data_IF_405787781066
#
_entry.id   IF_405787781066
#
_cell.length_a   1.000
_cell.length_b   1.000
_cell.length_c   1.000
_cell.angle_alpha   90.00
_cell.angle_beta   90.00
_cell.angle_gamma   90.00
#
_symmetry.space_group_name_H-M   'P 1'
#
loop_
_entity.id
_entity.type
_entity.pdbx_description
1 polymer ?
#
# COMPACT_ATOMS: atom_id res chain seq x y z
N UNK A 1 -42.39 -75.22 -19.40
CA UNK A 1 -43.62 -73.99 -18.39
C UNK A 1 -42.85 -73.82 -17.17
N UNK A 2 -41.87 -73.48 -17.19
CA UNK A 2 -42.32 -71.79 -17.60
C UNK A 2 -42.58 -70.74 -16.00
N UNK A 3 -41.75 -69.70 -15.37
CA UNK A 3 -40.66 -69.77 -15.24
C UNK A 3 -40.93 -68.48 -13.98
N UNK A 4 -40.04 -67.87 -13.59
CA UNK A 4 -39.41 -66.68 -12.80
C UNK A 4 -40.26 -65.40 -12.76
N UNK A 5 -40.92 -64.72 -11.69
CA UNK A 5 -39.94 -63.68 -11.33
C UNK A 5 -40.79 -62.83 -10.60
N UNK A 6 -40.12 -62.43 -9.33
CA UNK A 6 -40.39 -61.64 -8.19
C UNK A 6 -39.66 -59.96 -8.54
N UNK A 7 -39.89 -58.95 -8.17
CA UNK A 7 -40.35 -58.56 -6.75
C UNK A 7 -41.35 -57.21 -7.15
N UNK A 8 -41.45 -56.40 -5.87
CA UNK A 8 -40.86 -56.14 -4.77
C UNK A 8 -42.59 -54.81 -3.86
N UNK A 9 -42.77 -55.24 -2.60
CA UNK A 9 -43.43 -54.38 -1.71
C UNK A 9 -42.52 -54.80 -0.70
N UNK A 10 -41.88 -53.60 -0.09
CA UNK A 10 -40.70 -53.39 1.22
C UNK A 10 -41.95 -52.37 2.53
N UNK A 11 -42.27 -53.44 3.02
CA UNK A 11 -42.38 -53.40 4.57
C UNK A 11 -42.17 -52.40 5.54
N UNK A 12 -42.79 -51.10 5.90
CA UNK A 12 -42.04 -50.27 6.79
C UNK A 12 -41.38 -51.02 8.34
N UNK A 13 -42.09 -51.90 8.80
CA UNK A 13 -41.78 -52.58 9.98
C UNK A 13 -40.24 -52.79 10.45
N UNK A 14 -39.47 -52.85 9.40
CA UNK A 14 -37.72 -53.19 9.93
C UNK A 14 -36.88 -52.32 10.24
N UNK A 15 -36.79 -51.06 10.53
CA UNK A 15 -36.62 -49.58 10.55
C UNK A 15 -35.85 -49.07 11.63
N UNK A 16 -36.39 -50.09 12.88
CA UNK A 16 -35.66 -49.45 13.88
C UNK A 16 -34.88 -50.35 14.97
N UNK A 17 -34.59 -51.32 14.51
CA UNK A 17 -33.59 -52.44 14.78
C UNK A 17 -32.24 -52.23 14.79
N UNK A 18 -31.23 -51.17 14.23
CA UNK A 18 -30.16 -50.97 13.93
C UNK A 18 -29.35 -49.59 14.48
N UNK A 19 -29.74 -49.17 16.07
CA UNK A 19 -29.35 -48.04 16.44
C UNK A 19 -28.30 -48.47 17.80
N UNK A 20 -27.59 -49.25 17.64
CA UNK A 20 -26.78 -49.70 18.27
C UNK A 20 -25.16 -50.28 18.14
N UNK A 21 -24.51 -49.50 18.61
CA UNK A 21 -22.81 -49.92 18.35
C UNK A 21 -22.71 -49.52 16.92
N UNK A 22 -22.04 -48.90 16.47
CA UNK A 22 -21.19 -48.06 15.24
C UNK A 22 -20.81 -46.71 16.57
N UNK A 23 -19.89 -47.13 17.46
CA UNK A 23 -19.20 -45.78 17.71
C UNK A 23 -18.17 -45.30 16.79
N UNK A 24 -18.72 -44.11 15.92
CA UNK A 24 -17.63 -43.72 14.50
C UNK A 24 -17.06 -43.73 15.54
N UNK A 25 -15.66 -43.81 15.73
CA UNK A 25 -14.46 -43.35 15.51
C UNK A 25 -13.78 -42.67 14.61
N UNK A 26 -14.35 -41.20 14.23
CA UNK A 26 -13.64 -40.59 13.70
C UNK A 26 -11.91 -39.82 14.26
N UNK A 27 -11.81 -41.06 13.40
CA UNK A 27 -10.43 -40.84 13.18
C UNK A 27 -9.89 -39.59 12.29
N UNK A 28 -10.33 -38.52 12.71
CA UNK A 28 -9.62 -37.04 11.67
C UNK A 28 -8.60 -37.56 12.19
N UNK A 29 -7.85 -37.70 10.87
CA UNK A 29 -6.99 -37.77 10.72
C UNK A 29 -5.90 -36.53 10.32
N UNK A 30 -5.33 -35.93 12.03
CA UNK A 30 -5.03 -34.75 11.85
C UNK A 30 -3.96 -34.86 11.06
N UNK A 31 -3.74 -33.75 10.40
CA UNK A 31 -2.31 -33.40 9.84
C UNK A 31 -1.86 -33.27 10.81
N UNK A 32 -0.83 -34.17 10.59
CA UNK A 32 0.83 -33.26 11.61
C UNK A 32 1.42 -32.49 11.65
N UNK A 33 0.87 -31.62 10.53
CA UNK A 33 1.75 -30.11 10.11
C UNK A 33 0.36 -29.40 10.31
N UNK A 34 0.22 -28.33 10.98
CA UNK A 34 -0.53 -27.58 10.65
C UNK A 34 -0.61 -26.48 9.33
N UNK A 35 -1.27 -26.33 8.52
CA UNK A 35 -1.40 -25.79 6.98
C UNK A 35 -2.37 -25.37 6.61
N UNK A 36 -2.25 -24.23 5.60
CA UNK A 36 -3.52 -24.13 4.80
C UNK A 36 -3.78 -24.96 3.07
N UNK A 37 -4.33 -25.67 3.00
CA UNK A 37 -4.65 -26.08 1.67
C UNK A 37 -4.57 -24.81 0.58
N UNK A 38 -5.41 -24.43 0.64
CA UNK A 38 -5.58 -22.78 -0.17
C UNK A 38 -4.15 -21.89 0.27
N UNK A 39 -3.71 -20.78 -0.29
CA UNK A 39 -2.60 -19.86 0.03
C UNK A 39 -3.15 -19.13 1.07
N UNK A 40 -1.93 -18.42 2.13
CA UNK A 40 -2.47 -17.91 3.11
C UNK A 40 -3.58 -16.83 2.55
N UNK A 41 -3.27 -15.94 1.74
CA UNK A 41 -4.08 -14.85 1.32
C UNK A 41 -5.46 -15.03 1.28
N UNK A 42 -5.81 -16.25 0.38
CA UNK A 42 -7.12 -16.36 0.31
C UNK A 42 -7.72 -16.90 1.45
N UNK A 43 -6.93 -17.61 2.76
CA UNK A 43 -7.30 -17.86 3.88
C UNK A 43 -7.94 -16.58 4.57
N UNK A 44 -6.87 -15.68 4.60
CA UNK A 44 -7.24 -14.46 5.64
C UNK A 44 -8.17 -13.60 5.10
N UNK A 45 -8.70 -13.93 3.39
CA UNK A 45 -9.74 -13.26 3.35
C UNK A 45 -11.03 -13.52 3.48
N UNK A 46 -11.05 -15.12 3.51
CA UNK A 46 -11.74 -15.46 4.19
C UNK A 46 -12.26 -15.27 5.49
N UNK A 47 -11.37 -15.39 6.46
CA UNK A 47 -11.24 -14.98 7.92
C UNK A 47 -11.62 -13.55 8.46
N UNK A 48 -10.92 -12.37 7.32
CA UNK A 48 -11.74 -11.57 7.31
C UNK A 48 -13.27 -11.11 7.26
N UNK A 49 -14.01 -12.43 6.50
CA UNK A 49 -15.38 -12.48 6.12
C UNK A 49 -15.96 -13.25 7.21
N UNK A 50 -15.08 -13.09 8.61
CA UNK A 50 -15.64 -14.49 9.92
C UNK A 50 -16.22 -15.90 9.20
N UNK A 51 -15.77 -16.37 8.41
CA UNK A 51 -16.01 -17.46 7.80
C UNK A 51 -15.41 -18.65 8.91
N UNK A 52 -14.41 -18.50 9.54
CA UNK A 52 -13.84 -19.42 10.52
C UNK A 52 -14.66 -19.75 11.61
N UNK A 53 -15.86 -18.43 11.59
CA UNK A 53 -16.78 -18.96 13.49
C UNK A 53 -18.26 -18.73 12.42
N UNK A 54 -18.29 -18.84 11.55
CA UNK A 54 -19.55 -18.72 10.29
C UNK A 54 -19.77 -20.40 10.75
N UNK A 55 -21.38 -20.99 10.66
CA UNK A 55 -21.75 -22.23 10.73
C UNK A 55 -22.06 -22.89 9.31
N UNK A 56 -22.12 -22.45 8.61
CA UNK A 56 -22.41 -22.66 6.81
C UNK A 56 -20.99 -22.96 6.45
N UNK A 57 -19.52 -22.13 6.86
CA UNK A 57 -18.41 -22.01 5.77
C UNK A 57 -17.40 -22.81 7.34
N UNK A 58 -17.92 -22.47 8.17
CA UNK A 58 -16.52 -23.20 9.26
C UNK A 58 -16.12 -25.15 8.57
N UNK A 59 -16.77 -25.83 8.66
CA UNK A 59 -16.45 -26.89 7.80
C UNK A 59 -15.37 -26.72 6.67
N UNK A 60 -15.72 -25.79 5.79
CA UNK A 60 -14.88 -25.76 4.63
C UNK A 60 -13.48 -24.94 4.67
N UNK A 61 -13.74 -24.35 6.03
CA UNK A 61 -12.43 -23.20 6.38
C UNK A 61 -11.74 -24.68 7.36
N UNK A 62 -12.35 -25.34 7.99
CA UNK A 62 -11.10 -26.28 8.50
C UNK A 62 -10.90 -27.38 7.90
N UNK A 63 -11.21 -27.75 6.62
CA UNK A 63 -10.61 -28.90 5.81
C UNK A 63 -9.33 -27.98 4.38
N UNK A 64 -8.75 -26.15 4.32
CA UNK A 64 -8.83 -25.71 3.37
C UNK A 64 -7.87 -24.88 3.93
N UNK A 65 -8.10 -23.91 5.45
CA UNK A 65 -8.03 -23.13 6.15
C UNK A 65 -7.72 -22.77 8.06
N UNK A 66 -6.62 -24.57 7.70
CA UNK A 66 -6.78 -24.78 9.70
C UNK A 66 -5.95 -23.79 9.95
N UNK A 67 -4.57 -23.49 9.65
CA UNK A 67 -3.54 -22.55 10.17
C UNK A 67 -4.23 -20.97 10.40
N UNK A 68 -4.69 -20.14 8.91
CA UNK A 68 -5.16 -19.19 9.33
C UNK A 68 -6.91 -19.31 10.39
N UNK A 69 -7.47 -20.20 10.44
CA UNK A 69 -8.24 -20.17 10.97
C UNK A 69 -8.11 -20.30 12.87
N UNK A 70 -6.84 -21.12 13.06
CA UNK A 70 -6.02 -21.45 14.34
C UNK A 70 -7.36 -22.84 15.20
N UNK A 71 -7.63 -23.92 14.32
CA UNK A 71 -7.94 -24.97 14.86
C UNK A 71 -7.26 -26.08 14.38
N UNK A 72 -5.92 -25.61 14.78
CA UNK A 72 -4.59 -26.09 15.39
C UNK A 72 -4.54 -26.62 16.39
N UNK A 73 -3.92 -27.94 16.99
CA UNK A 73 -3.67 -28.06 18.01
C UNK A 73 -2.42 -27.18 18.90
N UNK A 74 -1.35 -26.46 18.43
CA UNK A 74 -0.03 -25.67 18.35
C UNK A 74 -0.53 -24.51 18.22
N UNK A 75 -0.30 -23.21 19.40
CA UNK A 75 -0.75 -21.95 18.61
C UNK A 75 0.53 -21.28 18.22
N UNK A 76 2.11 -21.65 18.02
CA UNK A 76 3.18 -21.50 17.74
C UNK A 76 3.10 -21.52 15.84
N UNK A 77 2.41 -22.66 15.11
CA UNK A 77 2.17 -22.61 13.93
C UNK A 77 1.41 -21.64 13.27
N UNK A 78 0.89 -20.26 13.78
CA UNK A 78 0.08 -19.53 13.34
C UNK A 78 1.13 -18.56 12.11
N UNK A 79 0.69 -18.84 10.90
CA UNK A 79 1.17 -18.01 10.17
C UNK A 79 0.58 -16.94 10.00
N UNK A 80 1.31 -15.68 10.50
CA UNK A 80 0.33 -14.16 10.31
C UNK A 80 1.21 -13.01 10.32
N UNK A 81 2.44 -13.14 9.52
CA UNK A 81 3.20 -11.82 9.05
C UNK A 81 2.65 -11.05 8.49
N UNK A 82 2.77 -9.90 8.36
CA UNK A 82 2.71 -9.13 6.97
C UNK A 82 4.06 -9.15 6.32
N UNK A 83 3.08 -9.04 4.46
CA UNK A 83 4.08 -9.25 3.78
C UNK A 83 4.89 -7.90 3.30
N UNK A 84 4.12 -7.29 3.58
CA UNK A 84 4.56 -5.37 3.72
C UNK A 84 5.42 -5.14 5.33
N UNK A 85 6.03 -4.38 5.38
CA UNK A 85 6.68 -3.43 6.66
C UNK A 85 5.74 -3.38 7.67
N UNK A 86 5.67 -3.47 8.92
CA UNK A 86 4.50 -3.38 9.55
C UNK A 86 4.45 -2.03 9.91
N UNK A 87 4.85 -1.02 9.34
CA UNK A 87 4.36 0.88 9.28
C UNK A 87 3.54 1.08 8.28
N UNK A 88 4.36 0.26 7.58
CA UNK A 88 2.81 0.62 5.82
C UNK A 88 1.46 0.00 6.27
N UNK A 89 1.61 -1.48 6.42
CA UNK A 89 0.25 -2.34 7.38
C UNK A 89 -0.37 -1.61 7.84
N UNK A 90 0.16 -0.97 9.20
CA UNK A 90 -0.22 -0.08 10.23
C UNK A 90 -1.22 1.28 9.56
N UNK A 91 -0.43 1.80 9.19
CA UNK A 91 -1.01 2.93 8.06
C UNK A 91 -2.16 3.04 7.31
N UNK A 92 -1.98 1.20 6.56
CA UNK A 92 -3.26 0.64 5.72
C UNK A 92 -4.13 0.52 6.48
N UNK A 93 -3.95 -0.35 7.83
CA UNK A 93 -4.74 -0.14 8.76
C UNK A 93 -6.08 0.97 9.48
N UNK A 94 -4.75 1.43 9.75
CA UNK A 94 -5.61 2.89 10.42
C UNK A 94 -6.67 3.96 9.33
N UNK A 95 -6.13 3.53 8.26
CA UNK A 95 -6.89 4.45 7.14
C UNK A 95 -8.49 3.51 7.07
N UNK A 96 -8.47 2.44 7.31
CA UNK A 96 -9.72 1.38 7.44
C UNK A 96 -9.55 0.80 5.71
N UNK A 97 -8.51 0.52 5.37
CA UNK A 97 -8.59 0.19 3.93
C UNK A 97 -8.83 -1.81 4.18
N UNK A 98 -9.01 -2.40 5.25
CA UNK A 98 -9.31 -3.78 5.35
C UNK A 98 -11.18 -3.49 5.45
N UNK A 99 -11.53 -2.03 5.74
CA UNK A 99 -13.35 -2.44 5.55
C UNK A 99 -13.30 -1.92 3.86
N UNK A 100 -12.62 -1.09 3.34
CA UNK A 100 -13.23 -1.13 1.90
C UNK A 100 -13.59 -2.41 1.25
N UNK A 101 -14.46 -2.67 0.54
CA UNK A 101 -14.45 -3.92 -0.05
C UNK A 101 -13.62 -4.27 -1.27
N UNK A 102 -13.19 -3.31 -1.57
CA UNK A 102 -12.59 -3.49 -3.61
C UNK A 102 -10.72 -3.60 -2.34
N UNK A 103 -10.40 -3.43 -1.40
CA UNK A 103 -9.07 -3.91 -0.62
C UNK A 103 -8.91 -5.12 -0.14
N UNK A 104 -10.31 -5.21 0.43
CA UNK A 104 -9.89 -6.06 1.64
C UNK A 104 -9.29 -7.48 0.91
N UNK A 105 -9.11 -7.94 0.15
CA UNK A 105 -8.53 -8.93 -0.46
C UNK A 105 -7.14 -8.75 -0.19
N UNK A 106 -6.76 -7.44 -1.20
CA UNK A 106 -5.09 -6.99 -0.90
C UNK A 106 -4.66 -6.59 0.71
N UNK A 107 -5.77 -6.15 1.63
CA UNK A 107 -5.35 -6.03 3.30
C UNK A 107 -4.90 -7.31 3.64
N UNK A 108 -5.90 -8.22 3.92
CA UNK A 108 -6.05 -9.42 4.02
C UNK A 108 -4.73 -10.48 3.57
N UNK A 109 -4.17 -10.25 2.39
CA UNK A 109 -2.95 -10.69 1.61
C UNK A 109 -1.84 -10.49 2.19
N UNK A 110 -1.58 -8.98 2.25
CA UNK A 110 -0.14 -8.18 2.44
C UNK A 110 -0.24 -7.73 3.53
N UNK A 111 -0.74 -7.18 4.65
CA UNK A 111 -1.11 -6.97 6.11
C UNK A 111 -1.86 -7.51 7.10
N UNK A 112 -2.12 -8.54 7.22
CA UNK A 112 -3.15 -9.40 7.70
C UNK A 112 -3.31 -9.31 9.46
N UNK A 113 -1.93 -9.16 9.86
CA UNK A 113 -1.49 -8.90 11.22
C UNK A 113 -2.00 -7.35 11.80
N UNK A 114 -1.39 -6.40 11.18
CA UNK A 114 -2.06 -4.55 11.32
C UNK A 114 -3.64 -4.88 10.90
N UNK A 115 -4.06 -5.91 10.56
CA UNK A 115 -5.50 -5.84 10.22
C UNK A 115 -6.46 -6.10 10.91
N UNK A 116 -6.23 -6.79 12.36
CA UNK A 116 -6.46 -7.69 13.28
C UNK A 116 -7.21 -8.98 12.79
N UNK A 117 -6.49 -9.17 11.93
CA UNK A 117 -7.28 -10.93 11.03
C UNK A 117 -6.57 -11.78 11.51
N UNK A 118 -5.44 -12.04 12.72
CA UNK A 118 -4.77 -12.90 13.80
C UNK A 118 -5.05 -12.40 15.43
N UNK A 119 -5.14 -11.74 15.22
CA UNK A 119 -5.52 -11.24 16.86
C UNK A 119 -6.73 -11.99 17.62
N UNK A 120 -6.92 -13.03 18.25
CA UNK A 120 -8.04 -13.19 18.84
C UNK A 120 -8.15 -12.57 20.07
N UNK A 121 -9.06 -11.15 19.68
CA UNK A 121 -9.39 -10.83 21.25
C UNK A 121 -9.07 -9.01 21.14
N UNK A 122 -8.58 -8.24 19.88
CA UNK A 122 -8.61 -7.06 19.95
C UNK A 122 -10.14 -5.97 19.35
N UNK A 123 -10.53 -5.64 20.42
CA UNK A 123 -11.45 -4.84 19.64
C UNK A 123 -11.45 -4.17 18.67
N UNK A 124 -12.18 -3.30 17.13
CA UNK A 124 -11.43 -2.67 16.56
C UNK A 124 -12.72 -1.35 16.96
N UNK A 125 -11.21 -0.59 17.56
CA UNK A 125 -11.37 0.91 17.80
C UNK A 125 -11.45 1.72 16.35
N UNK A 126 -12.44 1.88 15.45
CA UNK A 126 -11.90 2.79 14.76
C UNK A 126 -11.62 3.90 14.66
N UNK A 127 -10.11 4.68 14.69
CA UNK A 127 -9.77 5.24 14.88
C UNK A 127 -10.36 6.53 13.79
N UNK A 128 -10.40 8.15 14.38
CA UNK A 128 -11.09 8.92 13.49
C UNK A 128 -10.36 8.76 11.89
N UNK A 129 -10.92 8.70 11.36
CA UNK A 129 -10.68 9.29 9.41
C UNK A 129 -9.05 10.18 9.49
N UNK A 130 -8.59 10.06 9.53
CA UNK A 130 -7.68 11.51 9.23
C UNK A 130 -8.32 11.82 7.74
N UNK A 131 -8.39 13.37 8.13
CA UNK A 131 -8.52 14.35 6.81
C UNK A 131 -8.17 14.07 5.54
N UNK A 132 -8.50 14.10 4.22
CA UNK A 132 -7.92 13.69 3.26
C UNK A 132 -7.13 15.54 2.18
N UNK A 133 -7.91 16.57 3.13
CA UNK A 133 -7.24 17.86 3.13
C UNK A 133 -5.42 17.42 2.95
N UNK A 134 -4.95 18.22 1.93
CA UNK A 134 -3.64 18.32 1.43
C UNK A 134 -2.94 19.37 2.81
N UNK A 135 -1.87 18.87 3.89
CA UNK A 135 -1.05 19.63 4.69
C UNK A 135 -0.39 20.07 4.23
N UNK A 136 -0.23 21.54 3.59
CA UNK A 136 0.80 22.33 2.93
C UNK A 136 2.19 22.43 3.91
N UNK A 137 1.88 22.32 5.30
CA UNK A 137 2.92 23.12 6.07
C UNK A 137 3.70 21.68 6.66
N UNK A 138 3.19 20.56 6.41
CA UNK A 138 3.93 19.23 6.76
C UNK A 138 4.38 19.01 5.45
N UNK A 139 4.17 18.89 4.40
CA UNK A 139 4.98 18.90 3.51
C UNK A 139 5.98 19.94 2.84
N UNK A 140 5.73 21.41 3.21
CA UNK A 140 6.91 22.49 3.34
C UNK A 140 8.06 21.78 4.19
N UNK A 141 7.61 21.38 5.76
CA UNK A 141 8.58 21.34 6.75
C UNK A 141 9.47 20.04 6.37
N UNK A 142 8.56 18.77 6.08
CA UNK A 142 9.29 17.51 5.31
C UNK A 142 10.30 17.77 4.43
N UNK A 143 10.29 18.92 3.25
CA UNK A 143 10.85 19.21 2.49
C UNK A 143 12.40 19.93 3.10
N UNK A 144 12.17 21.17 4.18
CA UNK A 144 13.13 22.00 4.85
C UNK A 144 14.25 20.80 6.10
N UNK A 145 13.02 19.94 6.90
CA UNK A 145 13.98 18.64 7.17
C UNK A 145 15.20 18.15 6.60
N UNK A 146 14.69 17.91 5.70
CA UNK A 146 15.96 16.89 4.36
C UNK A 146 16.84 17.77 3.66
N UNK A 147 16.81 19.71 3.58
CA UNK A 147 17.45 20.47 2.86
C UNK A 147 18.15 20.58 3.85
N UNK A 148 18.38 20.88 5.13
CA UNK A 148 19.28 20.90 6.51
C UNK A 148 20.48 20.24 6.69
N UNK A 149 20.08 18.69 5.88
CA UNK A 149 21.27 18.09 6.12
C UNK A 149 21.99 18.19 4.90
N UNK A 150 21.85 18.87 4.49
CA UNK A 150 22.56 19.29 2.99
C UNK A 150 22.81 20.71 2.46
N UNK A 151 22.91 21.51 3.63
CA UNK A 151 23.19 22.50 3.76
C UNK A 151 22.83 23.26 2.85
N UNK A 152 21.43 22.92 2.51
CA UNK A 152 20.30 24.07 1.37
C UNK A 152 19.44 24.87 2.54
N UNK A 153 19.54 26.36 2.12
CA UNK A 153 18.64 27.02 2.73
C UNK A 153 16.79 26.37 2.89
N UNK A 154 16.07 26.65 3.83
CA UNK A 154 15.19 26.77 3.81
C UNK A 154 14.36 27.18 2.67
N UNK A 155 13.37 26.18 2.12
CA UNK A 155 12.21 26.89 1.27
C UNK A 155 11.22 27.23 2.08
N UNK A 156 10.43 28.52 1.24
CA UNK A 156 9.37 29.02 0.88
C UNK A 156 7.78 28.26 0.07
N UNK A 157 6.89 28.80 1.00
CA UNK A 157 5.79 28.07 0.01
C UNK A 157 5.46 28.98 -1.05
N UNK A 158 5.42 28.27 -2.07
CA UNK A 158 4.62 29.06 -3.53
C UNK A 158 3.65 29.14 -4.13
N UNK A 159 2.47 29.76 -3.96
CA UNK A 159 0.81 29.41 -3.70
C UNK A 159 0.90 28.99 -5.65
N UNK A 160 1.17 29.78 -6.61
CA UNK A 160 1.64 29.66 -8.07
C UNK A 160 2.01 27.77 -8.11
N UNK A 161 2.88 27.64 -7.49
CA UNK A 161 3.42 26.31 -7.65
C UNK A 161 2.48 25.19 -7.70
N UNK A 162 1.70 25.22 -6.56
CA UNK A 162 0.68 24.30 -5.70
C UNK A 162 -0.35 24.62 -7.13
N UNK A 163 -0.94 26.31 -6.91
CA UNK A 163 -2.13 26.10 -8.81
C UNK A 163 -1.68 25.34 -9.90
N UNK A 164 -0.24 25.28 -10.21
CA UNK A 164 0.42 24.24 -11.36
C UNK A 164 0.25 22.90 -10.77
N UNK A 165 0.88 22.38 -9.64
CA UNK A 165 0.92 21.33 -8.80
C UNK A 165 -0.28 20.59 -8.72
N UNK A 166 -1.69 21.45 -8.45
CA UNK A 166 -3.01 20.70 -8.85
C UNK A 166 -3.54 20.46 -10.11
N UNK A 167 -3.36 21.56 -11.33
CA UNK A 167 -3.63 21.60 -12.09
C UNK A 167 -2.86 19.72 -12.96
N UNK A 168 -2.08 19.73 -12.48
CA UNK A 168 -0.81 18.26 -13.16
C UNK A 168 -1.16 16.97 -12.32
N UNK A 169 -1.49 17.24 -11.23
CA UNK A 169 -1.96 15.80 -10.32
C UNK A 169 -3.74 15.65 -10.91
N UNK A 170 -4.24 16.85 -11.27
CA UNK A 170 -5.84 16.34 -11.83
C UNK A 170 -5.72 15.73 -12.97
N UNK A 171 -4.89 16.74 -14.03
CA UNK A 171 -4.57 15.60 -15.39
C UNK A 171 -4.63 14.62 -15.58
N UNK A 172 -2.98 13.90 -14.62
CA UNK A 172 -2.81 12.33 -14.59
C UNK A 172 -3.82 11.90 -13.93
N UNK A 173 -4.97 12.51 -12.91
CA UNK A 173 -5.85 11.39 -12.57
C UNK A 173 -7.01 11.24 -13.75
N UNK A 174 -7.34 12.50 -14.31
CA UNK A 174 -8.45 11.97 -15.16
C UNK A 174 -8.18 11.08 -16.28
N UNK A 175 -7.06 11.19 -17.03
CA UNK A 175 -6.29 10.52 -17.55
C UNK A 175 -6.03 9.04 -17.29
N UNK A 176 -5.82 8.76 -15.98
CA UNK A 176 -5.11 7.54 -15.31
C UNK A 176 -3.68 7.41 -16.03
N UNK A 177 -2.80 8.67 -16.71
CA UNK A 177 -1.37 8.45 -16.82
C UNK A 177 -0.29 7.84 -16.10
N UNK A 178 0.21 7.16 -16.50
CA UNK A 178 1.52 7.50 -16.22
C UNK A 178 2.24 8.50 -15.39
N UNK A 179 3.36 8.50 -14.80
CA UNK A 179 4.15 9.67 -14.08
C UNK A 179 5.11 9.84 -15.81
N UNK A 180 3.83 11.06 -16.12
CA UNK A 180 4.48 11.92 -17.34
C UNK A 180 4.99 13.56 -16.83
N UNK A 181 6.16 13.74 -17.28
CA UNK A 181 6.38 15.81 -17.09
C UNK A 181 5.49 16.58 -17.89
N UNK A 182 5.02 17.13 -17.28
CA UNK A 182 4.60 18.54 -18.15
C UNK A 182 5.85 18.96 -19.23
N UNK A 183 5.80 19.40 -20.08
CA UNK A 183 6.32 20.42 -20.74
C UNK A 183 7.05 21.40 -19.92
N UNK A 184 8.33 21.68 -20.35
CA UNK A 184 9.89 22.81 -19.62
C UNK A 184 9.17 24.07 -20.42
N UNK A 185 8.18 24.08 -20.99
CA UNK A 185 7.37 25.78 -21.32
C UNK A 185 6.40 25.71 -20.52
N UNK A 186 5.64 24.76 -20.43
CA UNK A 186 4.40 25.28 -19.60
C UNK A 186 5.45 25.24 -17.88
N UNK A 187 6.04 24.66 -17.87
CA UNK A 187 6.95 25.03 -16.24
C UNK A 187 7.42 26.54 -16.23
N UNK A 188 6.96 27.48 -16.94
CA UNK A 188 7.85 28.73 -17.32
C UNK A 188 6.83 29.82 -16.99
N UNK A 189 7.32 30.60 -15.91
CA UNK A 189 6.77 31.93 -15.51
C UNK A 189 7.53 33.10 -14.84
N UNK A 190 6.62 34.67 -15.20
CA UNK A 190 7.88 35.71 -14.68
C UNK A 190 7.87 35.75 -13.13
N UNK A 191 9.03 35.72 -12.40
CA UNK A 191 9.55 35.57 -11.18
C UNK A 191 10.97 37.01 -11.43
N UNK A 192 10.31 37.78 -10.65
CA UNK A 192 11.31 39.09 -10.26
C UNK A 192 11.36 39.93 -11.82
N UNK A 193 10.37 39.63 -12.90
CA UNK A 193 10.33 40.38 -13.81
C UNK A 193 11.09 39.22 -14.97
N UNK A 194 11.67 38.51 -15.00
CA UNK A 194 12.05 36.95 -15.92
C UNK A 194 11.54 36.00 -15.82
N UNK A 195 11.64 35.77 -16.95
CA UNK A 195 10.75 34.01 -17.00
C UNK A 195 11.90 33.41 -17.12
N UNK A 196 11.10 32.46 -15.51
CA UNK A 196 11.97 31.59 -14.51
C UNK A 196 11.75 30.13 -15.79
N UNK A 197 12.40 29.15 -15.22
CA UNK A 197 11.90 27.55 -15.77
C UNK A 197 11.45 26.74 -14.05
N UNK A 198 10.36 25.96 -14.02
CA UNK A 198 10.12 25.41 -12.49
C UNK A 198 10.74 24.07 -13.02
N UNK A 199 11.26 23.39 -11.59
CA UNK A 199 11.29 22.11 -11.48
C UNK A 199 9.91 21.74 -11.36
N UNK A 200 10.17 19.93 -11.39
CA UNK A 200 8.85 19.31 -10.90
C UNK A 200 9.30 17.92 -10.32
N UNK A 201 8.83 17.55 -9.52
CA UNK A 201 9.14 15.74 -8.87
C UNK A 201 7.25 15.31 -8.70
N UNK A 202 7.47 14.16 -9.28
CA UNK A 202 6.25 13.39 -9.07
C UNK A 202 6.15 12.62 -8.93
N UNK A 203 4.96 11.93 -8.07
CA UNK A 203 4.60 10.90 -7.22
C UNK A 203 3.18 9.84 -7.39
N UNK A 204 3.53 8.30 -7.97
CA UNK A 204 2.17 7.95 -7.42
C UNK A 204 2.12 6.65 -7.06
N UNK A 205 1.34 6.55 -5.47
CA UNK A 205 1.05 5.90 -5.01
C UNK A 205 -0.53 5.23 -4.42
N UNK A 206 -0.28 3.78 -4.25
CA UNK A 206 -1.77 3.25 -4.04
C UNK A 206 -2.11 2.29 -2.65
N UNK A 207 -3.25 2.63 -2.41
CA UNK A 207 -3.86 3.41 -2.31
C UNK A 207 -4.22 5.16 -2.14
N UNK A 208 -3.57 5.46 -1.29
CA UNK A 208 -3.42 6.94 -0.63
C UNK A 208 -2.25 7.52 -0.85
N UNK A 209 -1.61 8.47 -1.69
CA UNK A 209 -0.17 9.24 -1.72
C UNK A 209 -0.41 10.22 -0.57
N UNK A 210 0.58 11.08 0.31
CA UNK A 210 0.78 11.86 1.18
C UNK A 210 1.92 12.19 0.72
N UNK A 211 2.73 13.42 1.44
CA UNK A 211 3.91 14.36 1.36
C UNK A 211 5.08 13.59 2.06
N UNK A 212 4.39 12.87 3.14
CA UNK A 212 5.80 12.00 3.45
C UNK A 212 6.38 11.02 3.14
N UNK A 213 5.14 9.97 2.16
CA UNK A 213 5.56 8.78 1.28
C UNK A 213 6.00 9.34 0.00
N UNK A 214 5.83 10.76 -0.21
CA UNK A 214 6.52 11.06 -1.37
C UNK A 214 8.03 11.49 -1.17
N UNK A 215 8.55 12.60 -0.19
CA UNK A 215 9.57 13.19 0.46
C UNK A 215 10.28 11.94 0.81
N UNK A 216 9.97 11.38 1.50
CA UNK A 216 10.65 10.00 1.74
C UNK A 216 11.46 9.27 0.76
N UNK A 217 10.28 9.14 -0.43
CA UNK A 217 10.69 8.34 -1.49
C UNK A 217 11.62 8.66 -2.08
N UNK A 218 11.26 9.92 -3.09
CA UNK A 218 12.36 11.22 -3.55
C UNK A 218 13.60 11.13 -2.66
N UNK A 219 13.26 11.33 -1.21
CA UNK A 219 15.13 11.33 -0.75
C UNK A 219 15.64 10.28 -0.98
N UNK A 220 15.04 9.33 -0.59
CA UNK A 220 15.97 7.73 -0.46
C UNK A 220 16.89 7.47 -2.16
N UNK A 221 16.69 8.36 -2.84
CA UNK A 221 17.56 8.47 -3.79
C UNK A 221 18.76 8.89 -4.09
N UNK A 222 18.90 9.67 -2.86
CA UNK A 222 20.75 9.77 -2.44
C UNK A 222 21.58 8.71 -2.16
N UNK A 223 20.91 7.84 -2.08
CA UNK A 223 21.96 6.72 -2.47
C UNK A 223 22.11 5.85 -3.65
N UNK A 224 21.54 6.36 -4.55
CA UNK A 224 21.82 6.31 -6.03
C UNK A 224 22.25 7.32 -6.28
N UNK A 225 22.64 8.50 -6.24
CA UNK A 225 23.36 9.75 -6.68
C UNK A 225 24.57 9.54 -6.09
N UNK A 226 25.76 9.63 -7.25
CA UNK A 226 26.97 9.80 -7.24
C UNK A 226 28.06 11.17 -7.75
N UNK A 227 28.53 11.70 -7.15
CA UNK A 227 28.92 12.88 -7.66
C UNK A 227 29.85 13.71 -8.79
N UNK A 228 30.18 12.00 -8.89
CA UNK A 228 31.91 12.07 -9.87
C UNK A 228 31.02 11.14 -11.80
N UNK A 229 29.73 10.33 -11.68
CA UNK A 229 28.97 10.00 -12.98
C UNK A 229 28.64 10.91 -13.55
N UNK A 230 28.29 10.39 -15.07
CA UNK A 230 27.81 10.74 -15.97
C UNK A 230 26.60 11.92 -15.18
N UNK A 231 25.98 13.18 -15.74
CA UNK A 231 25.25 13.85 -14.88
C UNK A 231 23.77 13.55 -15.54
N UNK A 232 23.58 12.70 -16.64
CA UNK A 232 22.29 12.25 -16.85
C UNK A 232 21.87 10.34 -16.28
N UNK A 233 22.78 10.00 -15.79
CA UNK A 233 22.33 8.69 -14.53
C UNK A 233 22.26 9.18 -13.38
N UNK A 234 22.72 10.57 -13.00
CA UNK A 234 22.34 11.22 -11.89
C UNK A 234 21.11 11.93 -12.16
N UNK A 235 20.25 12.37 -12.92
CA UNK A 235 19.48 12.97 -13.20
C UNK A 235 18.12 11.88 -13.27
N UNK A 236 18.54 10.32 -14.05
CA UNK A 236 17.77 9.36 -14.04
C UNK A 236 17.43 8.77 -12.92
N UNK A 237 18.36 8.59 -12.06
CA UNK A 237 18.39 7.78 -11.04
C UNK A 237 18.05 7.84 -9.61
N UNK A 238 18.52 9.65 -8.99
CA UNK A 238 18.74 10.53 -8.29
C UNK A 238 17.58 11.81 -8.39
N UNK A 239 17.08 12.39 -9.85
CA UNK A 239 16.79 13.84 -10.03
C UNK A 239 15.21 14.38 -8.98
N UNK A 240 14.83 13.48 -8.15
CA UNK A 240 13.89 13.84 -7.39
C UNK A 240 14.74 14.17 -5.69
N UNK A 241 15.69 13.25 -5.94
CA UNK A 241 16.61 13.88 -4.69
C UNK A 241 17.36 15.21 -4.85
N UNK A 242 18.31 15.25 -6.70
CA UNK A 242 18.79 16.52 -6.33
C UNK A 242 17.80 17.61 -6.59
N UNK A 243 16.89 17.37 -7.16
CA UNK A 243 16.01 18.83 -7.04
C UNK A 243 15.61 19.21 -5.80
N UNK A 244 14.77 18.22 -4.51
CA UNK A 244 14.69 18.45 -3.60
C UNK A 244 15.81 19.30 -2.98
N UNK A 245 17.12 18.84 -2.73
CA UNK A 245 18.26 19.60 -2.08
C UNK A 245 18.62 20.51 -2.77
N UNK A 246 18.33 21.06 -4.29
CA UNK A 246 19.04 21.99 -4.73
C UNK A 246 19.30 23.03 -4.67
N UNK A 247 20.32 23.36 -3.93
CA UNK A 247 20.55 25.32 -3.06
C UNK A 247 20.10 25.99 -3.69
N UNK A 248 19.96 26.24 -4.97
CA UNK A 248 19.74 27.78 -6.05
C UNK A 248 18.05 27.71 -5.92
N UNK A 249 17.37 26.42 -5.65
CA UNK A 249 15.75 26.10 -5.35
C UNK A 249 15.66 26.65 -3.86
N UNK A 250 14.57 27.86 -3.93
CA UNK A 250 13.99 29.20 -2.79
C UNK A 250 12.72 28.83 -2.53
N UNK A 251 11.84 28.05 -3.28
CA UNK A 251 10.51 27.91 -3.08
C UNK A 251 10.04 26.69 -3.52
N UNK A 252 8.61 26.05 -3.27
CA UNK A 252 8.13 24.92 -3.57
C UNK A 252 6.62 25.11 -3.08
N UNK A 253 5.80 24.36 -4.21
CA UNK A 253 4.31 24.62 -3.86
C UNK A 253 4.01 22.98 -4.11
N UNK A 254 3.25 22.31 -3.59
CA UNK A 254 2.64 21.12 -4.27
C UNK A 254 1.12 20.48 -4.08
N UNK A 255 0.68 20.00 -4.59
CA UNK A 255 -0.60 19.32 -4.49
C UNK A 255 -1.08 17.74 -4.51
N UNK A 256 -2.36 17.39 -4.72
CA UNK A 256 -2.19 15.90 -4.30
C UNK A 256 -3.98 15.58 -4.89
N UNK A 257 -3.77 14.25 -5.75
CA UNK A 257 -5.05 13.64 -5.53
C UNK A 257 -5.21 12.38 -4.41
N UNK A 258 -6.31 11.66 -4.61
CA UNK A 258 -5.70 9.82 -3.84
C UNK A 258 -4.55 9.54 -4.43
N UNK A 259 -4.27 9.44 -5.38
CA UNK A 259 -3.13 9.06 -5.97
C UNK A 259 -1.90 9.16 -6.55
N UNK A 260 -1.96 10.86 -6.96
CA UNK A 260 -1.23 11.46 -7.66
C UNK A 260 -0.52 12.75 -6.70
N UNK A 261 0.70 12.28 -6.83
CA UNK A 261 1.59 13.80 -5.80
C UNK A 261 2.53 14.82 -6.94
N UNK A 262 2.50 16.22 -6.78
CA UNK A 262 3.18 16.61 -7.34
C UNK A 262 3.76 17.87 -6.77
N UNK A 263 5.12 18.12 -6.98
CA UNK A 263 5.72 19.20 -6.52
C UNK A 263 6.32 19.53 -7.99
N UNK A 264 6.10 21.17 -7.24
CA UNK A 264 6.70 22.06 -8.49
C UNK A 264 7.50 23.47 -7.70
N UNK A 265 9.15 23.46 -8.29
CA UNK A 265 9.98 23.93 -7.20
C UNK A 265 10.29 25.58 -8.15
N UNK A 266 10.67 26.28 -7.60
CA UNK A 266 11.00 27.62 -8.17
C UNK A 266 12.34 27.88 -7.75
N UNK A 267 13.38 28.85 -8.35
CA UNK A 267 13.64 28.04 -9.35
C UNK A 267 14.13 26.44 -9.91
N UNK A 268 13.71 26.19 -11.09
CA UNK A 268 14.24 24.90 -11.48
C UNK A 268 15.63 24.53 -11.20
N UNK A 269 15.94 23.32 -10.15
CA UNK A 269 17.25 22.57 -10.26
C UNK A 269 17.55 22.24 -11.60
N UNK A 270 18.44 20.96 -11.12
CA UNK A 270 18.65 19.44 -12.15
C UNK A 270 19.31 20.03 -13.55
N UNK A 271 19.43 21.39 -13.69
CA UNK A 271 20.43 22.01 -14.90
C UNK A 271 21.34 21.05 -15.36
N UNK A 272 21.44 20.89 -16.75
CA UNK A 272 22.47 19.94 -17.09
C UNK A 272 23.95 20.30 -17.14
N UNK A 273 24.46 21.06 -15.82
CA UNK A 273 25.96 21.38 -16.03
C UNK A 273 26.39 20.49 -14.74
N UNK A 274 27.49 20.29 -14.64
CA UNK A 274 28.46 19.76 -13.79
C UNK A 274 28.44 20.78 -12.50
N UNK A 275 29.17 21.91 -12.62
CA UNK A 275 29.47 22.80 -12.50
C UNK A 275 28.16 23.49 -11.52
N UNK A 276 26.89 23.17 -11.98
CA UNK A 276 25.54 23.22 -11.11
C UNK A 276 25.35 22.73 -10.33
N UNK A 277 25.54 21.13 -10.84
CA UNK A 277 25.10 20.28 -9.70
C UNK A 277 26.29 19.72 -8.35
N UNK A 278 27.45 20.36 -8.98
CA UNK A 278 29.06 20.52 -7.64
C UNK A 278 28.41 21.77 -6.63
N UNK A 279 28.12 22.70 -7.19
CA UNK A 279 27.46 23.60 -6.36
C UNK A 279 26.45 23.68 -5.38
N UNK A 280 25.22 22.93 -6.12
CA UNK A 280 23.89 22.57 -5.31
C UNK A 280 23.57 21.68 -4.90
N UNK A 281 23.84 20.69 -5.09
CA UNK A 281 23.86 19.22 -4.47
C UNK A 281 25.10 18.67 -3.73
N UNK A 282 25.15 19.02 -2.23
CA UNK A 282 26.11 18.60 -1.61
C UNK A 282 25.49 17.25 -1.05
N UNK A 283 26.69 16.22 -0.51
CA UNK A 283 26.35 14.98 0.19
C UNK A 283 26.33 14.93 1.64
#
# INVERSE_FOLDING_TARGET
>A
MLEDSSPLLADETQRQGFLGDLEVKRVAKRSPECTNVYNNCVCNFYKLKDHCSSPVHEAWMRGNCEATCGFCADPEDHICDNIYPDQMCDLFANRGLHQKPQLQYFMACKCPKACGICDVGRPSAALPIPDDTFDQEECLRLHNEKRSHHGAAELTWCPKCADFAQQMVQTLQDSNSPLIHSSSESRRWQVGGRMVPHGENLMYYFPKVDCRISVESWYKEKDLYKPRQPLILNIESAGHFTQMVWKDTTSVGCAKTEKYLACIYEPAGNWKSVFLFERNVQM
#
